data_IF_144257831066
#
_entry.id   IF_144257831066
#
_cell.length_a   1.000
_cell.length_b   1.000
_cell.length_c   1.000
_cell.angle_alpha   90.00
_cell.angle_beta   90.00
_cell.angle_gamma   90.00
#
_symmetry.space_group_name_H-M   'P 1'
#
loop_
_entity.id
_entity.type
_entity.pdbx_description
1 polymer ?
#
# COMPACT_ATOMS: atom_id res chain seq x y z
N UNK A 1 -1.41 7.76 19.01
CA UNK A 1 -1.92 7.45 17.91
C UNK A 1 -1.17 6.07 17.07
N UNK A 2 -1.37 5.17 16.60
CA UNK A 2 -0.64 4.31 16.00
C UNK A 2 0.11 4.99 14.85
N UNK A 3 1.02 5.25 14.39
CA UNK A 3 1.48 5.84 13.13
C UNK A 3 1.66 4.57 12.40
N UNK A 4 1.16 4.19 11.22
CA UNK A 4 0.95 3.30 10.58
C UNK A 4 2.70 3.93 9.75
N UNK A 5 3.26 3.14 9.72
CA UNK A 5 4.90 2.61 8.91
C UNK A 5 4.63 2.43 7.61
N UNK A 6 4.51 2.78 6.48
CA UNK A 6 4.23 3.02 4.86
C UNK A 6 5.57 2.88 4.57
N UNK A 7 5.58 2.04 3.53
CA UNK A 7 6.43 1.33 2.68
C UNK A 7 6.33 1.52 1.38
N UNK A 8 6.96 2.17 0.38
CA UNK A 8 6.78 2.79 -0.90
C UNK A 8 7.40 1.30 -2.01
N UNK A 9 6.82 1.31 -3.00
CA UNK A 9 7.73 0.53 -3.68
C UNK A 9 8.88 0.47 -4.52
N UNK A 10 9.48 0.05 -4.78
CA UNK A 10 11.10 -0.24 -5.35
C UNK A 10 11.04 0.22 -6.60
N UNK A 11 10.09 0.22 -7.66
CA UNK A 11 9.74 0.75 -8.98
C UNK A 11 9.10 1.66 -9.23
N UNK A 12 8.93 2.79 -7.78
CA UNK A 12 8.59 4.18 -7.67
C UNK A 12 9.94 5.08 -8.27
N UNK A 13 10.13 5.86 -9.63
CA UNK A 13 11.04 6.34 -10.23
C UNK A 13 11.08 7.78 -9.07
N UNK A 14 12.34 8.27 -9.32
CA UNK A 14 12.77 9.68 -8.94
C UNK A 14 12.73 10.31 -10.15
N UNK A 15 12.41 10.01 -11.48
CA UNK A 15 12.01 11.43 -12.55
C UNK A 15 11.11 12.16 -12.70
N UNK A 16 10.56 13.57 -12.51
CA UNK A 16 9.42 14.47 -12.87
C UNK A 16 8.51 13.18 -13.80
N UNK A 17 7.40 13.24 -13.71
CA UNK A 17 6.55 13.14 -14.45
C UNK A 17 5.28 12.57 -14.26
N UNK A 18 5.47 11.19 -13.31
CA UNK A 18 4.53 10.28 -13.46
C UNK A 18 4.80 8.94 -12.53
N UNK A 19 5.21 9.87 -10.93
CA UNK A 19 5.50 8.15 -9.77
C UNK A 19 4.52 7.83 -8.98
N UNK A 20 3.83 6.60 -10.22
CA UNK A 20 2.59 6.22 -9.51
C UNK A 20 3.23 5.58 -8.56
N UNK A 21 2.63 5.29 -7.31
CA UNK A 21 3.47 4.75 -6.29
C UNK A 21 2.31 4.08 -5.29
N UNK A 22 1.99 2.95 -5.01
CA UNK A 22 1.07 2.09 -4.27
C UNK A 22 1.87 2.23 -2.70
N UNK A 23 1.88 2.27 -1.48
CA UNK A 23 2.55 1.74 -0.60
C UNK A 23 1.39 1.43 0.11
N UNK A 24 1.87 0.41 1.47
CA UNK A 24 1.53 -0.40 2.30
C UNK A 24 2.30 -0.28 3.42
N UNK A 25 1.04 -0.23 4.27
CA UNK A 25 1.23 -0.70 5.88
C UNK A 25 0.98 -1.67 6.54
N UNK A 26 1.96 -2.34 7.03
CA UNK A 26 1.24 -3.48 8.24
C UNK A 26 1.70 -3.56 9.59
N UNK A 27 1.02 -2.41 10.77
CA UNK A 27 1.33 -2.66 12.13
C UNK A 27 1.34 -3.52 12.58
N UNK A 28 2.24 -3.60 13.73
CA UNK A 28 2.45 -4.90 14.49
C UNK A 28 1.14 -5.24 15.16
N UNK A 29 1.16 -3.69 15.66
CA UNK A 29 -0.18 -4.13 16.79
C UNK A 29 -1.42 -4.49 16.09
N UNK A 30 -1.77 -4.64 14.57
CA UNK A 30 -3.02 -4.77 13.69
C UNK A 30 -3.37 -5.76 12.87
N UNK A 31 -3.96 -6.80 12.82
CA UNK A 31 -4.30 -7.68 11.63
C UNK A 31 -5.00 -7.11 10.74
N UNK A 32 -4.37 -5.85 9.89
CA UNK A 32 -4.78 -4.97 9.39
C UNK A 32 -3.91 -4.86 8.20
N UNK A 33 -4.15 -4.93 6.87
CA UNK A 33 -3.13 -4.22 5.93
C UNK A 33 -3.81 -3.32 5.21
N UNK A 34 -3.19 -2.01 5.46
CA UNK A 34 -3.04 -0.95 4.79
C UNK A 34 -2.60 -0.23 3.34
N UNK A 35 -3.46 0.33 2.19
CA UNK A 35 -3.17 0.45 1.14
C UNK A 35 -3.46 1.93 0.32
N UNK A 36 -2.59 2.53 -0.31
CA UNK A 36 -3.21 3.71 -0.21
C UNK A 36 -2.44 4.39 -2.16
N UNK A 37 -2.53 5.26 -2.86
CA UNK A 37 -1.65 5.41 -3.62
C UNK A 37 -1.19 6.64 -2.93
N UNK A 38 -0.07 7.05 -3.52
CA UNK A 38 1.24 8.31 -2.77
C UNK A 38 0.48 9.23 -3.43
N UNK A 39 0.09 9.13 -4.06
CA UNK A 39 -0.78 10.58 -4.90
C UNK A 39 -1.92 11.10 -4.63
N UNK A 40 -2.49 10.29 -4.40
CA UNK A 40 -4.22 10.29 -3.22
C UNK A 40 -3.92 9.76 -2.26
N UNK A 41 -3.61 10.19 -1.13
CA UNK A 41 -3.88 9.24 -0.04
C UNK A 41 -4.65 8.66 0.64
N UNK A 42 -6.20 9.44 -0.06
CA UNK A 42 -7.60 9.06 0.86
C UNK A 42 -8.20 8.64 -0.73
N UNK A 43 -8.85 7.43 -0.78
CA UNK A 43 -9.08 6.55 0.88
C UNK A 43 -8.09 5.74 0.93
N UNK A 44 -8.01 5.25 2.08
CA UNK A 44 -6.72 4.15 2.17
C UNK A 44 -8.04 2.84 2.58
N UNK A 45 -7.24 2.09 1.44
CA UNK A 45 -7.68 0.56 1.49
C UNK A 45 -7.64 -0.16 2.79
N UNK A 46 -8.04 -0.94 3.34
CA UNK A 46 -8.04 -1.79 4.47
C UNK A 46 -8.33 -3.07 4.01
N UNK A 47 -7.29 -4.03 4.40
CA UNK A 47 -7.82 -5.43 3.98
C UNK A 47 -7.07 -6.07 5.60
N UNK A 48 -7.80 -7.68 5.70
CA UNK A 48 -6.87 -8.54 6.00
C UNK A 48 -5.86 -9.18 5.89
N UNK A 49 -4.71 -9.72 6.29
CA UNK A 49 -3.79 -10.27 5.67
C UNK A 49 -4.28 -11.33 4.65
N UNK A 50 -5.47 -12.39 5.08
CA UNK A 50 -5.57 -13.42 3.74
C UNK A 50 -6.33 -12.50 2.30
N UNK A 51 -7.22 -11.39 2.87
CA UNK A 51 -8.06 -11.00 1.58
C UNK A 51 -6.65 -10.24 0.82
N UNK A 52 -5.74 -9.54 1.11
CA UNK A 52 -4.58 -9.10 0.87
C UNK A 52 -3.66 -9.85 0.08
N UNK A 53 -3.80 -11.08 0.59
CA UNK A 53 -2.88 -12.64 -0.38
C UNK A 53 -3.85 -12.71 -1.24
N UNK A 54 -4.98 -13.20 -1.32
CA UNK A 54 -5.66 -13.09 -2.04
C UNK A 54 -5.74 -12.06 -3.95
N UNK A 55 -5.99 -10.88 -3.23
CA UNK A 55 -5.60 -9.31 -3.92
C UNK A 55 -4.83 -9.84 -4.90
N UNK A 56 -3.50 -10.21 -3.94
CA UNK A 56 -1.68 -10.18 -5.07
C UNK A 56 -1.69 -11.22 -5.83
N UNK A 57 -2.56 -12.36 -5.63
CA UNK A 57 -3.14 -13.49 -6.47
C UNK A 57 -3.52 -13.32 -7.74
N UNK A 58 -4.66 -12.23 -7.78
CA UNK A 58 -5.78 -11.46 -8.67
C UNK A 58 -5.20 -10.64 -10.01
N UNK A 59 -3.90 -9.78 -9.07
CA UNK A 59 -3.40 -8.87 -10.23
C UNK A 59 -2.78 -9.70 -10.61
N UNK A 60 -2.62 -9.18 -12.13
CA UNK A 60 -1.85 -9.64 -13.10
C UNK A 60 -1.03 -8.20 -13.67
N UNK A 61 0.38 -8.58 -14.73
CA UNK A 61 1.05 -7.80 -14.75
C UNK A 61 0.44 -6.58 -16.14
#
# INVERSE_FOLDING_TARGET
>A
MNELQWRRSSRSGAGGGNNACVEVAMPVTESTVYLRDSKNAAPTLRFTPGSFATFLTGVTR
#
